data_IF_938639245409
#
_entry.id   IF_938639245409
#
_cell.length_a   1.000
_cell.length_b   1.000
_cell.length_c   1.000
_cell.angle_alpha   90.00
_cell.angle_beta   90.00
_cell.angle_gamma   90.00
#
_symmetry.space_group_name_H-M   'P 1'
#
loop_
_entity.id
_entity.type
_entity.pdbx_description
1 polymer ?
#
# COMPACT_ATOMS: atom_id res chain seq x y z
N UNK A 1 -17.58 -18.24 19.85
CA UNK A 1 -17.74 -16.93 20.33
C UNK A 1 -16.54 -16.09 19.12
N UNK A 2 -17.16 -15.54 18.22
CA UNK A 2 -16.35 -15.08 17.24
C UNK A 2 -15.69 -13.83 18.14
N UNK A 3 -13.82 -14.21 17.98
CA UNK A 3 -13.25 -13.01 18.17
C UNK A 3 -12.77 -12.32 17.43
N UNK A 4 -13.69 -11.08 17.64
CA UNK A 4 -13.08 -9.96 16.76
C UNK A 4 -12.03 -9.63 17.00
N UNK A 5 -11.34 -9.84 15.72
CA UNK A 5 -9.69 -9.05 16.22
C UNK A 5 -9.59 -7.26 15.62
N UNK A 6 -10.18 -6.87 16.54
CA UNK A 6 -10.00 -5.40 15.68
C UNK A 6 -8.89 -4.91 15.71
N UNK A 7 -7.94 -5.12 16.12
CA UNK A 7 -6.51 -4.77 15.28
C UNK A 7 -6.05 -4.97 14.26
N UNK A 8 -6.30 -6.33 13.86
CA UNK A 8 -6.29 -6.99 12.60
C UNK A 8 -7.00 -6.02 11.42
N UNK A 9 -8.56 -5.50 11.90
CA UNK A 9 -9.21 -4.92 10.75
C UNK A 9 -8.47 -2.98 11.02
N UNK A 10 -8.01 -2.85 11.35
CA UNK A 10 -7.17 -1.46 11.42
C UNK A 10 -6.34 -1.82 10.59
N UNK A 11 -5.37 -2.52 11.30
CA UNK A 11 -4.06 -3.20 9.80
C UNK A 11 -4.53 -3.78 8.66
N UNK A 12 -5.49 -3.96 8.43
CA UNK A 12 -5.84 -4.41 7.02
C UNK A 12 -6.45 -3.03 6.36
N UNK A 13 -6.97 -2.04 6.87
CA UNK A 13 -7.60 -0.95 6.69
C UNK A 13 -6.60 0.24 5.88
N UNK A 14 -5.56 0.02 7.01
CA UNK A 14 -4.63 0.92 6.98
C UNK A 14 -3.52 0.48 5.64
N UNK A 15 -3.48 -0.90 5.75
CA UNK A 15 -2.48 -1.25 4.50
C UNK A 15 -2.98 -1.30 3.64
N UNK A 16 -4.22 -1.46 3.36
CA UNK A 16 -5.13 -1.74 2.10
C UNK A 16 -4.96 -0.43 1.22
N UNK A 17 -5.21 0.83 2.36
CA UNK A 17 -5.30 2.47 2.18
C UNK A 17 -3.65 2.80 1.57
N UNK A 18 -2.50 2.75 2.11
CA UNK A 18 -1.53 3.11 2.10
C UNK A 18 -0.97 2.56 0.52
N UNK A 19 -1.37 1.25 0.42
CA UNK A 19 -1.42 0.69 -0.84
C UNK A 19 -2.11 1.28 -2.35
N UNK A 20 -3.18 1.46 -2.11
CA UNK A 20 -4.25 1.83 -3.07
C UNK A 20 -3.85 3.59 -3.19
N UNK A 21 -3.45 4.26 -2.20
CA UNK A 21 -2.97 5.35 -2.18
C UNK A 21 -1.95 5.67 -2.80
N UNK A 22 -0.44 5.43 -2.24
CA UNK A 22 0.56 5.25 -3.11
C UNK A 22 0.54 4.69 -4.43
N UNK A 23 -0.13 3.69 -4.80
CA UNK A 23 -0.54 3.05 -6.22
C UNK A 23 -0.92 3.39 -7.01
N UNK A 24 -2.30 4.21 -6.47
CA UNK A 24 -2.68 5.16 -7.38
C UNK A 24 -2.27 6.55 -7.64
N UNK A 25 -1.54 7.24 -6.49
CA UNK A 25 -1.02 8.38 -6.42
C UNK A 25 0.11 8.51 -7.26
N UNK A 26 1.11 7.07 -7.33
CA UNK A 26 1.97 6.98 -8.47
C UNK A 26 2.01 7.40 -9.88
N UNK A 27 0.54 6.86 -10.34
CA UNK A 27 -0.04 6.74 -11.70
C UNK A 27 -0.15 8.48 -11.61
N UNK A 28 -1.22 8.68 -10.75
CA UNK A 28 -1.12 10.46 -11.39
C UNK A 28 0.00 11.19 -10.96
N UNK A 29 0.77 10.71 -10.55
CA UNK A 29 2.34 11.28 -10.73
C UNK A 29 3.00 11.35 -11.81
N UNK A 30 3.33 9.97 -12.43
CA UNK A 30 3.88 9.73 -13.62
C UNK A 30 3.11 10.91 -14.60
N UNK A 31 1.34 10.91 -14.96
CA UNK A 31 1.05 11.66 -15.79
C UNK A 31 1.18 12.88 -15.18
N UNK A 32 1.78 13.68 -14.09
CA UNK A 32 2.00 15.07 -14.03
C UNK A 32 3.42 15.42 -14.20
N UNK A 33 3.90 14.25 -14.34
CA UNK A 33 5.62 14.38 -14.90
C UNK A 33 6.05 14.40 -16.08
N UNK A 34 4.92 13.84 -16.85
CA UNK A 34 4.97 13.60 -18.56
C UNK A 34 5.98 12.18 -18.32
N UNK A 35 5.37 11.07 -17.74
CA UNK A 35 6.18 9.88 -18.04
C UNK A 35 7.66 9.94 -17.21
N UNK A 36 8.07 10.63 -16.48
CA UNK A 36 9.18 10.20 -16.11
C UNK A 36 9.61 9.00 -14.74
N UNK A 37 8.25 8.97 -14.30
CA UNK A 37 8.21 7.78 -13.40
C UNK A 37 8.11 6.17 -13.97
N UNK A 38 7.27 6.23 -15.39
CA UNK A 38 7.36 5.01 -16.27
C UNK A 38 6.70 3.72 -14.98
N UNK A 39 6.50 2.77 -15.84
CA UNK A 39 5.98 1.65 -14.94
C UNK A 39 7.00 1.19 -14.18
N UNK A 40 7.87 1.33 -14.64
CA UNK A 40 9.10 0.68 -13.48
C UNK A 40 9.00 1.29 -12.44
N UNK A 41 8.86 2.68 -12.10
CA UNK A 41 8.97 2.97 -10.86
C UNK A 41 7.20 3.05 -9.98
N UNK A 42 6.01 3.35 -10.83
CA UNK A 42 4.60 2.75 -10.38
C UNK A 42 5.13 1.25 -9.84
N UNK A 43 5.47 0.36 -10.32
CA UNK A 43 5.55 -0.67 -9.74
C UNK A 43 6.61 -0.78 -8.66
N UNK A 44 7.01 -0.02 -8.55
CA UNK A 44 8.20 -0.07 -7.57
C UNK A 44 7.61 0.35 -6.53
N UNK A 45 6.64 1.49 -6.53
CA UNK A 45 6.19 2.55 -5.66
C UNK A 45 4.79 1.49 -4.74
N UNK A 46 4.49 0.65 -5.72
CA UNK A 46 3.30 -0.43 -4.83
C UNK A 46 4.31 -1.29 -4.36
N UNK A 47 5.50 -1.85 -4.46
CA UNK A 47 5.80 -2.87 -4.52
C UNK A 47 6.86 -2.37 -3.03
N UNK A 48 7.17 -1.24 -2.59
CA UNK A 48 7.56 -1.17 -1.65
C UNK A 48 6.62 -0.15 -0.67
N UNK A 49 5.33 -0.11 -0.96
CA UNK A 49 4.23 0.37 -0.11
C UNK A 49 4.26 -1.30 0.63
N UNK A 50 3.80 -2.05 -0.85
CA UNK A 50 3.39 -3.47 0.18
C UNK A 50 4.61 -4.30 1.32
N UNK A 51 5.74 -4.04 0.81
CA UNK A 51 7.45 -4.17 1.30
C UNK A 51 7.07 -3.65 3.32
N UNK A 52 7.05 -2.14 3.04
CA UNK A 52 7.11 -1.40 4.05
C UNK A 52 5.56 -1.87 5.22
N UNK A 53 4.27 -2.13 4.69
CA UNK A 53 3.15 -2.16 5.35
C UNK A 53 3.17 -4.14 5.65
N UNK A 54 3.71 -4.82 4.94
CA UNK A 54 4.22 -6.46 5.91
C UNK A 54 5.24 -6.11 6.73
N UNK A 55 6.18 -5.53 6.80
CA UNK A 55 7.00 -5.56 7.67
C UNK A 55 6.67 -4.59 9.17
N UNK A 56 5.87 -3.67 8.91
CA UNK A 56 5.20 -2.86 9.96
C UNK A 56 4.46 -3.43 10.86
N UNK A 57 3.38 -4.08 10.07
CA UNK A 57 1.92 -4.71 10.85
C UNK A 57 1.45 -6.06 10.08
N UNK A 58 2.23 -6.47 9.44
CA UNK A 58 1.63 -8.25 8.83
C UNK A 58 1.84 -9.01 10.00
N UNK A 59 2.58 -8.93 10.75
CA UNK A 59 2.25 -9.64 11.71
C UNK A 59 0.91 -9.56 13.01
N UNK A 60 -0.05 -8.69 12.56
CA UNK A 60 -1.15 -8.19 13.39
C UNK A 60 -2.12 -8.51 12.43
N UNK A 61 -2.13 -8.64 11.57
CA UNK A 61 -2.99 -9.19 10.41
C UNK A 61 -3.26 -10.29 9.49
N UNK A 62 -1.96 -10.40 9.20
CA UNK A 62 -1.35 -11.28 8.17
C UNK A 62 -1.03 -9.89 6.90
#
# INVERSE_FOLDING_TARGET
MVHVEYPAFVAEFIATFALVFIGAGSILMDGSTGGKLGLGGIALAHGLALLVMIYAIGHVSG
#
